data_IF_243168009513
#
_entry.id   IF_243168009513
#
_cell.length_a   1.000
_cell.length_b   1.000
_cell.length_c   1.000
_cell.angle_alpha   90.00
_cell.angle_beta   90.00
_cell.angle_gamma   90.00
#
_symmetry.space_group_name_H-M   'P 1'
#
loop_
_entity.id
_entity.type
_entity.pdbx_description
1 polymer ?
#
# COMPACT_ATOMS: atom_id res chain seq x y z
N UNK A 1 4.95 -26.78 3.07
CA UNK A 1 4.81 -25.97 1.95
C UNK A 1 4.33 -24.38 1.77
N UNK A 2 4.26 -23.91 0.85
CA UNK A 2 3.92 -22.21 0.87
C UNK A 2 2.45 -22.37 0.06
N UNK A 3 1.69 -21.96 0.93
CA UNK A 3 0.25 -21.79 0.47
C UNK A 3 -0.10 -20.86 -0.78
N UNK A 4 1.14 -20.01 -1.09
CA UNK A 4 0.69 -18.98 -2.26
C UNK A 4 2.54 -19.41 -3.56
N UNK A 5 2.31 -20.28 -4.36
CA UNK A 5 2.86 -20.43 -5.56
C UNK A 5 3.64 -18.84 -6.14
N UNK A 6 3.52 -18.05 -6.10
CA UNK A 6 3.99 -17.09 -6.14
C UNK A 6 3.62 -15.59 -5.38
N UNK A 7 4.83 -14.69 -5.44
CA UNK A 7 4.35 -13.07 -4.36
C UNK A 7 4.74 -11.99 -5.25
N UNK A 8 3.60 -11.62 -5.43
CA UNK A 8 3.38 -10.10 -6.06
C UNK A 8 3.44 -8.55 -5.25
N UNK A 9 4.50 -7.91 -6.08
CA UNK A 9 4.45 -6.43 -5.13
C UNK A 9 3.99 -5.83 -6.45
N UNK A 10 3.49 -4.74 -5.92
CA UNK A 10 3.04 -3.60 -6.77
C UNK A 10 3.26 -2.14 -6.25
N UNK A 11 4.34 -1.68 -6.26
CA UNK A 11 4.73 0.20 -6.10
C UNK A 11 3.70 0.46 -6.69
N UNK A 12 2.85 1.67 -6.26
CA UNK A 12 1.39 2.12 -6.51
C UNK A 12 2.12 3.37 -6.19
N UNK A 13 1.17 4.08 -7.28
CA UNK A 13 0.79 5.64 -7.65
C UNK A 13 -0.58 6.65 -7.43
N UNK A 14 -0.35 7.06 -6.99
CA UNK A 14 -1.57 8.19 -6.47
C UNK A 14 -1.48 9.22 -7.41
N UNK A 15 -0.64 9.28 -8.75
CA UNK A 15 -0.49 10.32 -9.59
C UNK A 15 -1.91 10.16 -10.72
N UNK A 16 -1.80 11.58 -11.34
CA UNK A 16 -2.94 11.71 -12.90
C UNK A 16 -2.65 11.33 -13.70
N UNK A 17 -3.46 10.91 -14.20
CA UNK A 17 -3.70 10.56 -16.05
C UNK A 17 -3.52 9.33 -16.31
N UNK A 18 -3.84 8.76 -17.27
CA UNK A 18 -4.31 7.63 -17.78
C UNK A 18 -3.21 6.08 -18.07
N UNK A 19 -1.82 6.65 -17.51
CA UNK A 19 -0.57 6.16 -17.07
C UNK A 19 0.33 6.17 -16.32
N UNK A 20 0.95 5.74 -15.22
CA UNK A 20 1.68 5.90 -14.33
C UNK A 20 2.80 4.88 -14.42
N UNK A 21 4.16 5.87 -14.74
CA UNK A 21 5.24 5.36 -14.55
C UNK A 21 6.11 4.95 -13.06
N UNK A 22 5.09 6.35 -12.06
CA UNK A 22 5.28 5.03 -10.54
C UNK A 22 4.77 4.05 -10.06
N UNK A 23 3.88 3.34 -11.31
CA UNK A 23 3.74 1.89 -10.95
C UNK A 23 4.54 1.00 -11.76
N UNK A 24 4.82 0.01 -10.83
CA UNK A 24 6.25 -0.73 -10.91
C UNK A 24 5.26 -2.44 -10.02
N UNK A 25 5.60 -3.10 -11.20
CA UNK A 25 5.20 -5.00 -10.56
C UNK A 25 6.20 -5.48 -10.40
N UNK A 26 6.67 -6.31 -9.73
CA UNK A 26 7.60 -7.55 -9.41
C UNK A 26 7.13 -8.71 -8.82
N UNK A 27 7.32 -9.89 -9.70
CA UNK A 27 6.90 -11.29 -9.39
C UNK A 27 7.89 -12.25 -8.92
N UNK A 28 8.00 -12.60 -7.51
CA UNK A 28 8.91 -13.81 -6.71
C UNK A 28 8.04 -15.36 -7.32
N UNK A 29 8.73 -16.27 -7.89
CA UNK A 29 8.21 -17.77 -7.45
C UNK A 29 8.62 -18.62 -6.15
N UNK A 30 7.84 -18.97 -5.54
CA UNK A 30 7.93 -19.63 -4.39
C UNK A 30 9.01 -20.93 -5.21
N UNK A 31 8.79 -21.55 -6.01
CA UNK A 31 9.69 -22.61 -6.34
C UNK A 31 11.16 -22.13 -6.57
N UNK A 32 11.71 -20.59 -6.56
CA UNK A 32 12.61 -20.12 -6.36
C UNK A 32 13.47 -18.82 -7.32
N UNK A 33 14.25 -18.71 -7.81
CA UNK A 33 15.05 -17.78 -8.88
C UNK A 33 14.91 -16.35 -8.03
N UNK A 34 15.19 -15.55 -9.43
CA UNK A 34 15.17 -13.87 -8.76
C UNK A 34 13.70 -13.44 -9.14
N UNK A 35 13.25 -12.84 -8.05
CA UNK A 35 12.41 -11.81 -8.46
C UNK A 35 12.76 -11.46 -10.33
N UNK A 36 11.25 -10.81 -10.98
CA UNK A 36 11.16 -10.53 -12.46
C UNK A 36 9.93 -9.20 -12.24
N UNK A 37 10.61 -7.97 -12.80
CA UNK A 37 9.46 -7.12 -13.38
C UNK A 37 8.57 -7.61 -14.32
N UNK A 38 7.34 -7.32 -14.16
CA UNK A 38 6.25 -7.01 -15.09
C UNK A 38 6.24 -6.35 -15.94
N UNK A 39 6.46 -6.47 -17.35
CA UNK A 39 6.50 -5.30 -18.45
C UNK A 39 4.80 -4.91 -18.06
N UNK A 40 4.70 -3.02 -18.03
CA UNK A 40 3.27 -3.02 -18.52
C UNK A 40 3.21 -3.15 -19.82
N UNK A 41 1.69 -3.67 -20.91
CA UNK A 41 1.43 -3.29 -21.82
C UNK A 41 1.77 -2.28 -22.45
N UNK A 42 2.04 -1.53 -21.83
CA UNK A 42 2.45 0.08 -22.73
C UNK A 42 3.53 0.87 -22.43
N UNK A 43 4.42 1.38 -23.46
CA UNK A 43 5.76 2.02 -22.44
C UNK A 43 5.46 3.08 -21.80
N UNK A 44 4.71 3.51 -21.89
CA UNK A 44 4.12 4.92 -20.99
C UNK A 44 3.79 4.20 -19.50
N UNK A 45 4.04 3.26 -19.11
CA UNK A 45 3.89 2.80 -17.77
C UNK A 45 2.39 2.03 -17.59
N UNK A 46 1.93 1.20 -16.53
CA UNK A 46 0.58 0.88 -16.31
C UNK A 46 -0.16 1.57 -15.87
N UNK A 47 -1.42 1.41 -16.80
CA UNK A 47 -2.46 1.92 -16.13
C UNK A 47 -3.60 0.89 -15.44
N UNK A 48 -4.33 2.44 -13.83
CA UNK A 48 -4.90 1.36 -12.82
C UNK A 48 -5.80 -0.24 -13.00
N UNK A 49 -6.31 0.40 -14.55
CA UNK A 49 -7.25 -0.77 -14.52
C UNK A 49 -6.55 -1.86 -15.24
N UNK A 50 -5.56 -2.00 -15.60
CA UNK A 50 -4.30 -2.92 -16.64
C UNK A 50 -4.12 -3.91 -14.65
N UNK A 51 -3.51 -3.37 -13.87
CA UNK A 51 -3.65 -3.82 -12.38
C UNK A 51 -4.52 -4.54 -12.11
N UNK A 52 -5.39 -3.85 -11.82
CA UNK A 52 -6.82 -4.37 -11.21
C UNK A 52 -7.25 -5.50 -12.17
N UNK A 53 -7.18 -5.48 -13.83
CA UNK A 53 -7.73 -6.89 -14.33
C UNK A 53 -6.96 -7.71 -14.31
N UNK A 54 -5.34 -7.22 -13.65
CA UNK A 54 -4.59 -8.71 -13.78
C UNK A 54 -4.48 -9.37 -12.31
N UNK A 55 -5.25 -8.25 -11.11
CA UNK A 55 -5.28 -8.56 -9.95
C UNK A 55 -6.44 -9.70 -9.90
N UNK A 56 -7.41 -9.11 -10.95
CA UNK A 56 -8.90 -10.31 -10.55
C UNK A 56 -8.65 -11.46 -11.33
N UNK A 57 -7.86 -11.53 -12.29
CA UNK A 57 -7.16 -12.42 -13.08
C UNK A 57 -6.47 -13.56 -12.90
N UNK A 58 -6.47 -13.16 -11.64
CA UNK A 58 -5.23 -14.53 -10.61
C UNK A 58 -5.94 -15.53 -10.76
N UNK A 59 -4.89 -16.55 -11.47
CA UNK A 59 -5.37 -18.12 -11.11
C UNK A 59 -4.61 -19.13 -10.33
N UNK A 60 -2.95 -18.45 -10.70
CA UNK A 60 -2.07 -19.34 -9.27
C UNK A 60 -2.19 -18.48 -8.36
N UNK A 61 -2.36 -19.21 -6.99
CA UNK A 61 -2.12 -18.60 -5.55
C UNK A 61 -1.19 -17.98 -5.23
N UNK A 62 -1.74 -16.79 -5.11
CA UNK A 62 -0.28 -15.04 -4.68
C UNK A 62 -0.71 -14.66 -4.16
N UNK A 63 0.45 -14.00 -3.47
CA UNK A 63 0.21 -13.30 -2.59
C UNK A 63 0.78 -11.59 -2.82
N UNK A 64 -0.35 -11.05 -2.53
CA UNK A 64 0.12 -9.84 -3.74
C UNK A 64 0.14 -8.97 -2.44
N UNK A 65 1.17 -8.09 -2.41
CA UNK A 65 1.34 -6.77 -1.60
C UNK A 65 1.35 -5.09 -2.15
N UNK A 66 0.35 -4.63 -1.89
CA UNK A 66 0.14 -3.29 -2.87
C UNK A 66 0.79 -1.86 -1.72
N UNK A 67 2.05 -1.25 -2.38
CA UNK A 67 2.55 -0.31 -1.33
C UNK A 67 1.12 1.09 -1.15
N UNK A 68 0.04 0.60 -0.56
CA UNK A 68 -0.80 1.70 -0.51
C UNK A 68 -1.56 1.74 0.90
N UNK A 69 -1.96 2.78 1.40
CA UNK A 69 -3.01 2.32 2.89
C UNK A 69 -4.38 1.91 1.92
N UNK A 70 -5.26 0.82 2.73
CA UNK A 70 -6.20 0.10 2.39
C UNK A 70 -7.13 0.54 3.30
N UNK A 71 -6.67 1.82 4.51
CA UNK A 71 -7.81 2.14 5.01
C UNK A 71 -7.59 3.44 5.64
N UNK A 72 -8.38 4.27 6.60
CA UNK A 72 -7.66 5.68 6.85
C UNK A 72 -8.19 5.46 8.53
N UNK A 73 -7.31 6.11 9.54
CA UNK A 73 -7.17 6.37 10.42
C UNK A 73 -8.62 6.53 11.47
N UNK A 74 -9.35 5.56 11.80
CA UNK A 74 -10.59 5.25 12.85
C UNK A 74 -10.43 4.87 14.14
N UNK A 75 -9.46 4.24 14.97
CA UNK A 75 -9.66 3.82 15.88
C UNK A 75 -9.50 5.14 16.53
N UNK A 76 -8.75 6.06 16.54
CA UNK A 76 -8.35 7.54 17.79
C UNK A 76 -9.90 8.56 17.66
N UNK A 77 -10.89 8.13 16.74
CA UNK A 77 -11.88 9.19 17.17
C UNK A 77 -13.32 8.34 16.99
N UNK A 78 -13.12 6.76 16.61
CA UNK A 78 -14.05 5.95 16.20
C UNK A 78 -15.08 6.48 14.92
N UNK A 79 -14.29 7.09 14.39
CA UNK A 79 -14.87 6.87 12.80
C UNK A 79 -14.17 7.29 11.93
N UNK A 80 -14.05 7.05 10.80
CA UNK A 80 -12.83 8.16 9.43
C UNK A 80 -12.95 9.63 9.62
N UNK A 81 -14.18 10.17 9.27
CA UNK A 81 -14.59 11.27 9.06
C UNK A 81 -15.29 11.99 10.07
N UNK A 82 -14.87 11.71 11.46
CA UNK A 82 -15.53 12.37 12.91
C UNK A 82 -16.67 13.88 12.38
N UNK A 83 -17.95 13.71 12.57
CA UNK A 83 -18.54 14.86 12.61
C UNK A 83 -19.18 14.90 11.15
N UNK A 84 -19.07 13.55 10.58
CA UNK A 84 -20.06 13.62 8.67
C UNK A 84 -20.72 12.35 8.75
N UNK A 85 -21.72 12.78 8.81
CA UNK A 85 -22.66 11.81 8.64
C UNK A 85 -22.71 10.77 8.04
N UNK A 86 -21.61 10.92 6.66
CA UNK A 86 -21.43 10.06 5.95
C UNK A 86 -20.45 9.08 6.15
N UNK A 87 -20.07 9.27 7.55
CA UNK A 87 -18.62 8.44 7.54
C UNK A 87 -18.45 7.43 7.87
N UNK A 88 -18.46 6.42 6.68
CA UNK A 88 -18.76 4.86 7.15
C UNK A 88 -18.22 3.89 8.08
N UNK A 89 -18.54 2.82 8.42
CA UNK A 89 -18.69 2.09 9.31
C UNK A 89 -17.45 1.23 9.60
N UNK A 90 -16.71 1.11 8.10
CA UNK A 90 -15.92 0.23 7.91
C UNK A 90 -14.99 0.41 6.77
N UNK A 91 -13.77 -0.62 6.09
CA UNK A 91 -13.01 -0.14 4.98
C UNK A 91 -13.80 -0.62 3.78
N UNK A 92 -14.76 -1.27 3.85
CA UNK A 92 -15.46 -1.40 2.38
C UNK A 92 -16.68 -0.67 2.11
N UNK A 93 -17.35 -0.25 3.60
CA UNK A 93 -17.71 1.18 3.17
C UNK A 93 -17.34 2.30 2.78
N UNK A 94 -15.78 2.47 3.52
CA UNK A 94 -15.37 3.60 3.11
C UNK A 94 -14.19 3.93 1.78
N UNK A 95 -13.80 2.34 0.80
CA UNK A 95 -14.00 2.17 -0.55
C UNK A 95 -14.83 2.28 -1.10
N UNK A 96 -16.37 2.12 -0.74
CA UNK A 96 -17.64 2.82 -1.77
C UNK A 96 -17.76 3.78 -1.63
N UNK A 97 -17.65 4.68 -0.52
CA UNK A 97 -17.77 6.00 -0.30
C UNK A 97 -16.95 7.18 -1.44
N UNK A 98 -15.30 6.38 -1.23
CA UNK A 98 -14.40 6.90 -2.07
C UNK A 98 -14.51 6.61 -3.26
N UNK A 99 -15.14 5.78 -4.16
CA UNK A 99 -15.84 5.18 -5.17
C UNK A 99 -16.85 6.23 -5.91
N UNK A 100 -17.65 5.68 -5.25
CA UNK A 100 -18.70 7.11 -5.19
C UNK A 100 -18.64 8.28 -5.42
N UNK A 101 -18.07 8.87 -5.06
CA UNK A 101 -17.57 10.21 -4.89
C UNK A 101 -16.84 10.47 -5.87
N UNK A 102 -16.12 9.93 -6.30
CA UNK A 102 -15.17 10.05 -7.56
C UNK A 102 -15.80 9.20 -8.65
N UNK A 103 -16.91 9.25 -9.17
CA UNK A 103 -17.52 8.34 -10.01
C UNK A 103 -17.57 9.24 -11.76
N UNK A 104 -17.12 10.45 -11.65
CA UNK A 104 -16.56 11.10 -12.68
C UNK A 104 -15.61 11.29 -12.70
N UNK A 105 -14.38 11.09 -11.88
CA UNK A 105 -13.10 11.34 -11.97
C UNK A 105 -12.45 9.59 -13.06
N UNK A 106 -11.65 9.96 -13.93
CA UNK A 106 -11.26 9.15 -14.77
C UNK A 106 -9.93 8.03 -14.41
N UNK A 107 -9.44 7.24 -14.85
CA UNK A 107 -8.53 6.25 -14.23
C UNK A 107 -8.39 6.42 -13.00
N UNK A 108 -9.18 5.83 -12.22
CA UNK A 108 -9.14 5.74 -10.88
C UNK A 108 -8.92 6.69 -10.34
N UNK A 109 -8.63 8.05 -10.44
CA UNK A 109 -8.25 9.49 -9.90
C UNK A 109 -9.42 9.60 -8.52
N UNK A 110 -8.57 10.01 -7.51
CA UNK A 110 -9.71 10.59 -6.18
C UNK A 110 -9.88 12.01 -5.97
N UNK A 111 -9.58 12.90 -7.32
CA UNK A 111 -10.31 14.16 -7.20
C UNK A 111 -11.39 14.59 -6.76
N UNK A 112 -12.58 13.72 -7.01
CA UNK A 112 -13.69 14.02 -6.85
C UNK A 112 -14.26 14.02 -5.06
N UNK A 113 -13.38 12.91 -4.36
CA UNK A 113 -12.95 12.40 -3.10
C UNK A 113 -12.66 13.85 -2.13
N UNK A 114 -11.09 14.62 -2.75
CA UNK A 114 -10.37 15.33 -2.00
C UNK A 114 -10.92 17.02 -2.53
N UNK A 115 -11.56 17.16 -3.40
CA UNK A 115 -12.42 18.41 -3.56
C UNK A 115 -13.88 18.42 -3.06
N UNK A 116 -14.72 17.34 -2.57
CA UNK A 116 -15.40 17.06 -1.68
C UNK A 116 -15.68 18.26 -0.45
N UNK A 117 -16.82 18.74 -0.43
CA UNK A 117 -16.66 20.07 0.59
C UNK A 117 -16.68 19.11 1.77
N UNK A 118 -17.06 18.14 2.18
CA UNK A 118 -17.13 17.39 3.77
C UNK A 118 -15.73 16.64 3.78
N UNK A 119 -15.27 15.93 2.98
CA UNK A 119 -14.07 14.86 2.29
C UNK A 119 -12.75 15.73 2.75
N UNK A 120 -12.66 16.99 1.72
CA UNK A 120 -11.51 18.17 1.64
C UNK A 120 -11.10 18.62 3.36
N UNK A 121 -11.66 18.42 4.41
CA UNK A 121 -11.71 18.97 5.01
C UNK A 121 -10.72 18.56 6.29
N UNK A 122 -10.43 16.53 5.86
CA UNK A 122 -10.04 15.88 6.31
C UNK A 122 -8.07 15.78 5.96
N UNK A 123 -7.93 16.73 5.13
CA UNK A 123 -6.62 16.09 4.33
C UNK A 123 -5.88 17.38 4.27
N UNK A 124 -4.36 17.09 4.45
CA UNK A 124 -3.44 18.71 4.18
C UNK A 124 -3.34 18.12 2.47
N UNK A 125 -3.49 19.61 1.89
CA UNK A 125 -3.77 19.86 0.81
C UNK A 125 -2.60 20.31 -0.08
N UNK A 126 -1.41 21.12 1.04
CA UNK A 126 -0.38 22.37 0.77
C UNK A 126 0.43 22.49 1.82
N UNK A 127 0.96 22.77 1.75
CA UNK A 127 2.09 23.23 3.23
C UNK A 127 0.94 24.51 4.01
N UNK A 128 0.84 24.31 4.97
CA UNK A 128 0.06 24.83 5.71
C UNK A 128 -1.58 25.79 4.91
N UNK A 129 -1.92 24.23 4.53
CA UNK A 129 -3.44 24.20 3.75
C UNK A 129 -3.59 23.02 4.55
N UNK A 130 -3.64 22.65 5.41
CA UNK A 130 -4.97 21.83 6.08
C UNK A 130 -6.26 21.95 6.21
N UNK A 131 -7.21 21.05 6.11
CA UNK A 131 -8.22 21.30 5.57
C UNK A 131 -8.77 21.09 8.07
N UNK A 132 -9.97 21.98 8.28
CA UNK A 132 -10.00 22.31 9.60
C UNK A 132 -9.82 21.03 10.27
N UNK A 133 -10.54 19.47 9.88
CA UNK A 133 -10.55 18.78 10.40
C UNK A 133 -9.15 17.88 10.10
N UNK A 134 -8.09 18.05 9.66
CA UNK A 134 -6.71 17.33 9.39
C UNK A 134 -5.97 16.74 11.33
N UNK A 135 -6.38 17.66 11.91
CA UNK A 135 -5.71 17.46 13.38
C UNK A 135 -7.31 16.95 13.84
N UNK A 136 -7.53 16.47 14.91
CA UNK A 136 -8.29 16.25 15.97
C UNK A 136 -7.99 17.15 17.27
N UNK A 137 -9.12 17.36 18.12
CA UNK A 137 -8.79 18.65 19.14
C UNK A 137 -7.93 17.59 19.97
N UNK A 138 -6.96 18.87 20.39
CA UNK A 138 -6.42 18.55 21.65
C UNK A 138 -4.52 17.66 20.88
N UNK A 139 -4.60 17.18 19.50
CA UNK A 139 -3.60 16.58 19.05
C UNK A 139 -2.06 17.36 19.41
N UNK A 140 -1.42 16.32 19.68
CA UNK A 140 -0.30 16.30 20.05
C UNK A 140 1.12 16.60 19.18
N UNK A 141 0.43 16.44 17.44
CA UNK A 141 1.86 16.64 16.35
C UNK A 141 0.36 17.09 15.80
N UNK A 142 1.60 17.87 14.49
CA UNK A 142 0.91 18.46 13.83
C UNK A 142 1.14 17.66 11.99
N UNK A 143 1.25 16.50 12.50
CA UNK A 143 1.29 15.46 11.19
C UNK A 143 0.54 14.85 10.74
N UNK A 144 -1.08 14.69 11.31
CA UNK A 144 -1.99 14.65 10.83
C UNK A 144 -2.93 13.51 11.94
N UNK A 145 -3.83 12.98 11.02
CA UNK A 145 -4.04 11.27 12.83
C UNK A 145 -3.43 9.93 11.33
N UNK A 146 -3.04 8.91 12.51
CA UNK A 146 -2.21 7.57 12.35
C UNK A 146 -3.00 6.51 12.44
N UNK A 147 -3.48 5.78 11.58
CA UNK A 147 -3.81 4.93 12.37
C UNK A 147 -3.00 3.86 13.13
N UNK A 148 -3.77 2.69 13.88
CA UNK A 148 -2.83 2.13 14.72
C UNK A 148 -1.27 1.31 14.39
N UNK A 149 -1.67 1.21 12.69
CA UNK A 149 -0.36 0.17 12.12
C UNK A 149 0.51 1.38 12.32
N UNK A 150 0.27 2.82 11.59
CA UNK A 150 1.57 3.80 11.54
C UNK A 150 2.36 3.64 13.17
N UNK A 151 1.18 4.09 14.12
CA UNK A 151 1.17 3.83 15.40
C UNK A 151 2.26 3.21 15.83
N UNK A 152 1.95 1.34 15.68
CA UNK A 152 3.01 -0.27 15.68
C UNK A 152 4.65 0.43 15.02
N UNK A 153 4.30 1.04 13.77
CA UNK A 153 5.59 1.46 13.14
C UNK A 153 6.16 2.59 13.66
N UNK A 154 5.80 3.49 14.24
CA UNK A 154 6.75 4.56 14.95
C UNK A 154 7.60 4.21 16.22
N UNK A 155 6.68 3.02 16.78
CA UNK A 155 7.78 2.39 17.89
C UNK A 155 8.76 1.29 17.29
N UNK A 156 8.53 1.07 16.46
CA UNK A 156 9.49 0.44 15.74
C UNK A 156 10.61 0.81 14.93
N UNK A 157 10.12 2.60 15.01
CA UNK A 157 11.43 3.77 14.55
C UNK A 157 11.27 3.91 13.29
N UNK A 158 10.32 3.87 12.57
CA UNK A 158 10.14 3.96 11.36
C UNK A 158 9.17 5.25 11.51
N UNK A 159 9.01 6.01 10.34
CA UNK A 159 8.20 6.99 9.92
C UNK A 159 7.74 7.13 8.86
N UNK A 160 6.54 6.95 9.49
CA UNK A 160 5.28 6.60 8.43
C UNK A 160 4.45 8.36 8.30
N UNK A 161 3.84 8.62 7.23
CA UNK A 161 3.07 9.93 6.79
C UNK A 161 1.55 9.14 7.07
N UNK A 162 0.85 10.12 7.33
CA UNK A 162 -0.33 10.21 7.74
C UNK A 162 -0.95 9.83 6.03
N UNK A 163 -2.03 8.85 6.01
CA UNK A 163 -2.63 8.48 5.11
C UNK A 163 -3.92 9.64 4.82
N UNK A 164 -4.07 11.14 5.29
CA UNK A 164 -4.50 12.49 4.89
C UNK A 164 -4.10 13.13 4.76
N UNK A 165 -1.90 12.92 4.45
CA UNK A 165 -1.49 13.64 3.68
C UNK A 165 -1.58 13.69 2.57
N UNK A 166 -1.73 15.12 1.16
CA UNK A 166 -1.89 14.76 -0.25
C UNK A 166 -0.59 15.36 -0.69
N UNK A 167 0.28 15.72 -0.07
CA UNK A 167 1.38 17.08 -0.35
C UNK A 167 2.77 16.42 0.25
N UNK A 168 4.10 16.76 -0.93
CA UNK A 168 5.26 16.43 -0.61
C UNK A 168 6.18 15.34 -1.20
N UNK A 169 7.10 14.60 -0.83
CA UNK A 169 7.38 13.89 -1.32
C UNK A 169 6.99 11.74 -0.82
N UNK A 170 5.94 12.08 0.23
CA UNK A 170 4.95 10.93 0.54
C UNK A 170 3.86 11.37 0.59
N UNK A 171 3.23 11.65 -0.53
CA UNK A 171 1.85 11.79 -1.09
C UNK A 171 1.01 10.28 -0.91
N UNK A 172 0.77 9.97 0.50
CA UNK A 172 0.21 8.65 0.45
C UNK A 172 -1.07 8.24 0.34
N UNK A 173 -1.53 9.72 0.87
CA UNK A 173 -3.08 9.86 0.68
C UNK A 173 -3.55 9.81 -0.54
N UNK A 174 -2.78 10.16 -1.64
CA UNK A 174 -3.30 10.12 -3.27
C UNK A 174 -3.27 8.52 -3.16
N UNK A 175 -2.10 8.08 -3.41
CA UNK A 175 -1.93 6.63 -3.58
C UNK A 175 -2.99 5.74 -2.88
N UNK A 176 -3.49 6.20 -1.41
CA UNK A 176 -4.54 5.21 -1.16
C UNK A 176 -5.78 5.66 -1.52
N UNK A 177 -6.23 6.64 -1.49
CA UNK A 177 -7.42 6.76 -2.17
C UNK A 177 -7.98 6.33 -3.89
N UNK A 178 -6.66 6.43 -4.30
CA UNK A 178 -6.82 6.23 -5.89
C UNK A 178 -6.77 4.36 -5.78
N UNK A 179 -5.93 3.35 -4.86
CA UNK A 179 -5.81 2.53 -4.27
C UNK A 179 -7.31 1.86 -3.51
N UNK A 180 -7.92 2.25 -2.71
CA UNK A 180 -9.22 1.97 -2.21
C UNK A 180 -10.05 2.02 -3.28
N UNK A 181 -10.44 2.77 -4.29
CA UNK A 181 -11.34 2.67 -5.58
C UNK A 181 -10.63 1.40 -6.23
N UNK A 182 -10.06 0.93 -6.55
CA UNK A 182 -9.30 0.03 -7.03
C UNK A 182 -9.52 -1.41 -6.27
N UNK A 183 -9.55 -1.21 -5.20
CA UNK A 183 -9.87 -2.19 -3.86
C UNK A 183 -11.75 -2.69 -4.05
N UNK A 184 -12.69 -1.36 -3.80
CA UNK A 184 -13.91 -1.53 -4.47
C UNK A 184 -14.09 -2.04 -5.56
N UNK A 185 -13.35 -1.72 -6.64
CA UNK A 185 -13.81 -2.13 -8.20
C UNK A 185 -13.01 -3.54 -8.30
N UNK A 186 -12.37 -4.38 -7.33
CA UNK A 186 -11.85 -5.24 -7.31
C UNK A 186 -13.19 -6.55 -6.86
N UNK A 187 -14.33 -5.88 -6.08
CA UNK A 187 -15.30 -6.63 -5.92
C UNK A 187 -15.43 -7.59 -5.14
N UNK A 188 -14.43 -8.27 -3.63
CA UNK A 188 -13.80 -9.48 -3.43
C UNK A 188 -13.25 -10.93 -4.36
N UNK A 189 -13.13 -10.23 -5.37
CA UNK A 189 -12.43 -11.13 -6.40
C UNK A 189 -11.27 -11.96 -6.08
N UNK A 190 -10.40 -10.98 -4.83
CA UNK A 190 -9.45 -11.52 -4.35
C UNK A 190 -9.50 -10.81 -2.83
N UNK A 191 -9.61 -11.81 -1.80
CA UNK A 191 -9.51 -11.36 -0.37
C UNK A 191 -8.38 -10.21 0.11
N UNK A 192 -9.10 -9.33 0.75
CA UNK A 192 -7.44 -7.95 1.43
C UNK A 192 -7.91 -8.47 2.77
N UNK A 193 -6.62 -8.67 2.83
CA UNK A 193 -6.16 -9.11 3.99
C UNK A 193 -6.29 -7.73 5.23
N UNK A 194 -6.24 -7.30 6.45
CA UNK A 194 -6.85 -8.62 7.47
C UNK A 194 -8.49 -7.96 7.14
N UNK A 195 -8.99 -7.03 6.49
CA UNK A 195 -10.60 -6.67 6.11
C UNK A 195 -11.06 -7.78 5.76
N UNK A 196 -10.84 -8.65 5.15
CA UNK A 196 -11.40 -9.78 4.97
C UNK A 196 -10.93 -11.26 5.62
N UNK A 197 -11.29 -12.14 5.84
CA UNK A 197 -10.72 -13.42 6.64
C UNK A 197 -9.77 -13.83 5.47
N UNK A 198 -8.71 -14.42 6.41
CA UNK A 198 -7.62 -14.89 5.10
C UNK A 198 -7.88 -16.53 5.15
N UNK A 199 -8.39 -16.62 3.70
CA UNK A 199 -9.15 -17.56 3.23
C UNK A 199 -7.89 -19.11 3.39
N UNK A 200 -8.51 -20.20 3.62
CA UNK A 200 -7.47 -21.50 3.44
C UNK A 200 -6.42 -21.64 1.72
N UNK A 201 -7.36 -21.06 1.36
CA UNK A 201 -6.47 -21.50 -0.13
C UNK A 201 -6.62 -19.89 -1.11
N UNK A 202 -6.12 -20.02 -1.86
CA UNK A 202 -5.95 -18.73 -3.61
C UNK A 202 -5.33 -17.61 -3.12
N UNK A 203 -5.48 -16.46 -3.62
CA UNK A 203 -4.79 -15.48 -3.35
C UNK A 203 -5.19 -14.52 -2.63
N UNK A 204 -4.22 -13.78 -2.21
CA UNK A 204 -4.79 -12.63 -0.84
C UNK A 204 -4.14 -11.52 -1.30
N UNK A 205 -4.30 -10.15 -1.09
CA UNK A 205 -3.89 -8.92 -1.36
C UNK A 205 -3.69 -8.88 0.21
N UNK A 206 -2.37 -7.71 0.02
CA UNK A 206 -2.44 -7.26 1.96
C UNK A 206 -1.20 -5.73 1.18
N UNK A 207 -1.74 -4.76 2.29
CA UNK A 207 -1.23 -3.68 2.43
C UNK A 207 0.63 -4.13 2.69
N UNK A 208 1.58 -3.46 2.10
CA UNK A 208 2.89 -3.39 2.08
C UNK A 208 3.52 -1.91 2.43
N UNK A 209 4.19 -1.78 3.07
CA UNK A 209 5.45 -0.56 2.71
C UNK A 209 6.77 -0.82 2.72
N UNK A 210 6.99 -0.69 0.98
CA UNK A 210 8.08 -0.91 0.75
C UNK A 210 9.54 -0.79 1.56
N UNK A 211 9.95 0.39 2.42
CA UNK A 211 10.65 0.11 3.24
C UNK A 211 11.09 -0.28 4.09
N UNK A 212 9.90 -1.42 4.83
CA UNK A 212 10.36 -2.19 5.14
C UNK A 212 10.97 -3.37 4.53
N UNK A 213 11.02 -3.93 3.64
CA UNK A 213 11.67 -4.38 2.34
C UNK A 213 12.88 -4.30 2.60
N UNK A 214 13.34 -3.05 2.08
CA UNK A 214 14.47 -2.45 2.04
C UNK A 214 15.36 -2.22 3.32
N UNK A 215 14.84 -2.24 5.03
CA UNK A 215 15.40 -2.29 5.66
C UNK A 215 16.07 -4.02 6.02
N UNK A 216 15.01 -4.93 5.77
CA UNK A 216 15.14 -6.30 6.15
C UNK A 216 16.47 -6.68 5.03
N UNK A 217 16.59 -6.02 3.90
CA UNK A 217 17.78 -6.36 2.61
C UNK A 217 18.87 -5.50 3.27
N UNK A 218 18.59 -4.94 4.41
CA UNK A 218 20.07 -4.35 5.26
C UNK A 218 20.16 -2.94 4.23
N UNK A 219 19.80 -2.40 3.46
CA UNK A 219 19.29 -0.80 3.38
C UNK A 219 19.35 0.11 4.22
N UNK A 220 20.71 0.57 4.91
CA UNK A 220 20.26 1.71 6.13
C UNK A 220 20.94 2.80 5.54
N UNK A 221 20.42 3.88 6.86
CA UNK A 221 21.03 5.54 6.75
C UNK A 221 19.67 6.14 6.49
N UNK A 222 20.02 7.52 5.57
CA UNK A 222 19.07 8.14 5.69
C UNK A 222 18.62 8.22 4.27
N UNK A 223 19.15 7.04 3.22
CA UNK A 223 19.05 6.88 1.64
C UNK A 223 18.62 5.75 1.75
N UNK A 224 16.97 5.39 1.92
CA UNK A 224 16.04 3.93 1.73
C UNK A 224 16.26 3.87 0.65
N UNK A 225 16.36 4.32 -0.56
CA UNK A 225 16.28 3.87 -2.16
C UNK A 225 17.79 3.27 -2.24
N UNK A 226 17.16 2.22 -3.22
CA UNK A 226 17.85 1.57 -3.77
C UNK A 226 17.88 2.03 -5.23
N UNK A 227 19.30 2.25 -5.71
CA UNK A 227 19.18 3.08 -7.22
C UNK A 227 20.30 2.68 -8.00
N UNK A 228 20.77 1.42 -7.57
CA UNK A 228 21.95 0.67 -8.11
C UNK A 228 21.93 -0.62 -8.79
N UNK A 229 21.87 -1.32 -9.43
CA UNK A 229 21.79 -3.66 -9.80
C UNK A 229 22.47 -3.83 -8.38
N UNK A 230 23.84 -3.14 -8.43
CA UNK A 230 24.68 -3.76 -7.28
C UNK A 230 24.15 -4.00 -6.08
N UNK A 231 23.48 -2.59 -5.69
CA UNK A 231 22.75 -2.27 -4.52
C UNK A 231 21.16 -2.88 -4.30
N UNK A 232 20.82 -3.54 -5.18
CA UNK A 232 19.89 -4.17 -5.50
C UNK A 232 20.20 -5.62 -5.15
N UNK A 233 21.25 -6.51 -5.60
CA UNK A 233 21.48 -7.61 -5.69
C UNK A 233 22.34 -7.69 -4.16
N UNK A 234 22.82 -7.08 -3.75
CA UNK A 234 23.24 -7.29 -1.91
C UNK A 234 21.97 -7.18 -1.23
N UNK A 235 20.98 -6.57 -1.31
CA UNK A 235 19.57 -6.09 -0.60
C UNK A 235 19.20 -7.75 -0.97
N UNK A 236 19.08 -7.99 -1.91
CA UNK A 236 18.70 -9.22 -2.43
C UNK A 236 19.11 -10.86 -2.07
N UNK A 237 20.23 -10.13 -1.97
CA UNK A 237 21.19 -11.93 -0.86
C UNK A 237 20.84 -12.07 0.47
N UNK A 238 20.86 -10.31 0.99
CA UNK A 238 20.61 -10.27 2.27
C UNK A 238 18.86 -10.88 2.61
N UNK A 239 18.13 -10.63 1.77
CA UNK A 239 16.49 -11.71 1.71
C UNK A 239 16.91 -13.23 1.37
N UNK A 240 18.12 -13.43 1.05
CA UNK A 240 18.07 -14.92 0.55
C UNK A 240 17.72 -15.19 -0.75
N UNK A 241 17.47 -14.20 -1.55
CA UNK A 241 17.02 -14.39 -3.45
C UNK A 241 18.14 -13.73 -3.82
N UNK A 242 18.24 -14.81 -5.27
CA UNK A 242 19.49 -14.70 -6.18
C UNK A 242 19.12 -13.32 -7.17
N UNK A 243 20.11 -12.85 -7.30
CA UNK A 243 20.24 -11.90 -8.38
C UNK A 243 19.56 -11.40 -9.71
N UNK A 244 19.03 -10.49 -9.49
CA UNK A 244 18.58 -10.22 -10.53
C UNK A 244 19.59 -9.47 -12.29
N UNK A 245 19.37 -9.74 -13.02
CA UNK A 245 20.67 -8.96 -14.44
C UNK A 245 19.74 -7.74 -14.65
N UNK A 246 21.11 -7.03 -14.74
CA UNK A 246 21.18 -5.53 -14.75
C UNK A 246 22.54 -5.18 -14.45
N UNK A 247 22.84 -3.88 -14.81
CA UNK A 247 24.16 -2.97 -14.70
C UNK A 247 23.92 -1.54 -14.46
N UNK A 248 24.48 -1.08 -13.82
CA UNK A 248 24.17 0.55 -13.48
C UNK A 248 23.26 1.12 -12.97
N UNK A 249 22.30 2.40 -13.33
CA UNK A 249 21.25 2.57 -12.45
C UNK A 249 19.86 1.95 -12.17
N UNK A 250 19.05 1.90 -11.61
CA UNK A 250 17.54 1.10 -11.54
C UNK A 250 16.85 2.17 -11.22
N UNK A 251 15.40 2.62 -11.38
CA UNK A 251 14.89 3.79 -10.92
C UNK A 251 14.22 2.93 -9.61
N UNK A 252 13.96 4.11 -8.87
CA UNK A 252 12.78 3.91 -7.54
C UNK A 252 12.14 2.71 -7.35
N UNK A 253 10.54 2.68 -8.22
CA UNK A 253 9.58 1.73 -8.43
C UNK A 253 9.94 0.54 -8.73
N UNK A 254 11.11 0.53 -9.47
CA UNK A 254 11.47 -0.65 -10.01
C UNK A 254 12.41 -1.61 -9.19
N UNK A 255 13.08 -0.94 -8.15
CA UNK A 255 14.10 -1.76 -6.88
C UNK A 255 13.03 -1.69 -6.39
N UNK A 256 12.03 -0.75 -5.85
CA UNK A 256 10.98 -1.35 -4.17
C UNK A 256 10.44 -2.60 -4.88
N UNK A 257 9.80 -2.27 -5.89
CA UNK A 257 9.08 -3.61 -6.21
C UNK A 257 9.72 -5.02 -6.55
N UNK A 258 10.82 -5.31 -6.98
CA UNK A 258 11.70 -6.33 -6.97
C UNK A 258 12.07 -6.82 -4.90
N UNK A 259 12.54 -5.71 -5.30
CA UNK A 259 12.97 -5.98 -3.22
C UNK A 259 11.56 -6.86 -2.28
N UNK A 260 10.87 -6.06 -2.54
CA UNK A 260 9.72 -6.29 -2.14
C UNK A 260 9.06 -7.89 -2.50
N UNK A 261 8.76 -7.85 -3.56
CA UNK A 261 8.46 -9.54 -4.33
C UNK A 261 9.16 -10.36 -3.34
N UNK A 262 10.63 -10.38 -2.95
CA UNK A 262 11.62 -11.02 -2.39
C UNK A 262 11.52 -11.20 -1.18
N UNK A 263 11.07 -10.53 -0.38
CA UNK A 263 10.77 -10.02 0.95
C UNK A 263 9.31 -10.76 1.10
N UNK A 264 8.28 -10.32 0.28
CA UNK A 264 7.20 -11.19 0.33
C UNK A 264 7.23 -12.68 0.94
N UNK A 265 8.43 -13.54 -0.32
CA UNK A 265 8.80 -14.58 -0.60
C UNK A 265 9.13 -15.08 0.41
N UNK A 266 10.64 -14.51 1.49
CA UNK A 266 10.84 -14.87 2.25
C UNK A 266 10.06 -14.26 3.71
N UNK A 267 8.89 -14.28 3.59
CA UNK A 267 8.37 -13.80 4.96
C UNK A 267 7.16 -13.98 5.57
N UNK A 268 6.42 -14.67 4.62
CA UNK A 268 5.02 -14.97 4.08
C UNK A 268 4.55 -16.29 5.28
N UNK A 269 5.61 -17.18 5.75
CA UNK A 269 5.29 -18.25 6.64
C UNK A 269 5.34 -17.65 7.88
N UNK A 270 5.90 -16.08 8.13
CA UNK A 270 6.07 -15.97 9.64
C UNK A 270 4.62 -15.31 10.09
N UNK A 271 3.97 -16.48 11.32
CA UNK A 271 2.76 -16.34 11.88
C UNK A 271 2.59 -14.66 12.92
N UNK A 272 3.66 -14.20 12.98
CA UNK A 272 3.77 -12.75 13.86
C UNK A 272 3.29 -12.11 13.23
N UNK A 273 3.35 -11.65 11.63
CA UNK A 273 3.13 -11.07 10.58
C UNK A 273 1.52 -10.78 10.04
N UNK A 274 1.29 -12.08 10.40
CA UNK A 274 0.15 -12.26 10.20
C UNK A 274 -1.11 -12.37 11.41
N UNK A 275 -0.40 -12.46 12.55
CA UNK A 275 -1.57 -12.16 13.71
C UNK A 275 -0.55 -11.33 14.42
N UNK A 276 -0.45 -9.93 14.02
CA UNK A 276 0.19 -8.66 14.95
C UNK A 276 -0.38 -8.13 16.35
N UNK A 277 -0.15 -7.61 17.59
CA UNK A 277 -0.97 -8.07 18.52
C UNK A 277 -1.57 -6.73 18.74
N UNK A 278 -1.38 -5.62 17.95
CA UNK A 278 -2.07 -4.54 17.60
C UNK A 278 -3.43 -4.90 16.76
N UNK A 279 -3.42 -5.87 16.14
CA UNK A 279 -4.35 -6.17 14.96
C UNK A 279 -5.83 -6.62 16.08
N UNK A 280 -6.45 -5.75 16.09
CA UNK A 280 -7.78 -6.05 17.02
C UNK A 280 -8.82 -6.25 16.01
N UNK A 281 -9.78 -6.59 16.40
CA UNK A 281 -10.72 -7.07 15.23
C UNK A 281 -11.56 -5.85 14.80
N UNK A 282 -11.69 -4.89 15.64
CA UNK A 282 -12.07 -3.46 14.87
C UNK A 282 -10.96 -2.73 13.91
N UNK A 283 -9.73 -3.05 14.34
CA UNK A 283 -8.67 -2.52 13.69
C UNK A 283 -8.88 -3.38 12.09
N UNK A 284 -8.98 -4.51 12.42
CA UNK A 284 -8.74 -5.13 11.18
C UNK A 284 -9.76 -5.37 10.01
N UNK A 285 -10.84 -4.57 10.83
CA UNK A 285 -12.30 -4.21 9.66
C UNK A 285 -12.30 -2.95 9.26
N UNK A 286 -11.81 -2.14 9.91
CA UNK A 286 -11.50 -0.71 9.63
C UNK A 286 -11.15 0.00 9.17
N UNK A 287 -9.20 0.03 9.95
CA UNK A 287 -8.17 0.17 9.27
C UNK A 287 -7.55 -0.13 8.46
N UNK A 288 -7.92 -1.66 8.56
CA UNK A 288 -6.74 -2.66 7.95
C UNK A 288 -5.51 -2.67 8.79
N UNK A 289 -4.40 -3.51 7.76
CA UNK A 289 -2.85 -3.63 8.38
C UNK A 289 -1.56 -3.40 7.23
N UNK A 290 -0.60 -2.82 7.59
CA UNK A 290 0.31 -2.87 6.79
C UNK A 290 0.88 -4.16 7.19
N UNK A 291 1.04 -5.13 5.98
CA UNK A 291 1.89 -6.06 6.77
C UNK A 291 3.59 -6.17 7.05
N UNK A 292 3.72 -6.79 7.87
CA UNK A 292 5.18 -6.40 8.53
C UNK A 292 5.14 -5.62 9.30
N UNK A 293 4.04 -4.75 9.87
CA UNK A 293 4.48 -3.80 10.97
C UNK A 293 4.35 -4.32 12.17
N UNK A 294 5.03 -4.24 13.45
CA UNK A 294 4.99 -4.77 14.89
C UNK A 294 4.56 -3.82 15.76
#
# INVERSE_FOLDING_TARGET
>A
MSRFAHFLAVDWSGAKGPRQKGIALALAKAAGGPPVLLAPPDPKGWARAEVLALLAGLEVPTLVGLDLGIGLPFADAGAFFPGWDASPADARGLWALIDALCAGDPHLEAGGFVSHPEGSRYFRHGKGLEGDRFLLPGASTREGRFRVAEAAQRTAGVRPVSNFNLVGAAQVGKSSLTGMRMLHRLGGAVPVWPVDPLPEQGSVVTEIYTSVAARLGGVTGTATKVRTYAALNDALDTLGSPPVKGTGAIDDHSSDALLTAAWLRRVHTERDLWHPPALTPMVARTEGWTFGAF
#
